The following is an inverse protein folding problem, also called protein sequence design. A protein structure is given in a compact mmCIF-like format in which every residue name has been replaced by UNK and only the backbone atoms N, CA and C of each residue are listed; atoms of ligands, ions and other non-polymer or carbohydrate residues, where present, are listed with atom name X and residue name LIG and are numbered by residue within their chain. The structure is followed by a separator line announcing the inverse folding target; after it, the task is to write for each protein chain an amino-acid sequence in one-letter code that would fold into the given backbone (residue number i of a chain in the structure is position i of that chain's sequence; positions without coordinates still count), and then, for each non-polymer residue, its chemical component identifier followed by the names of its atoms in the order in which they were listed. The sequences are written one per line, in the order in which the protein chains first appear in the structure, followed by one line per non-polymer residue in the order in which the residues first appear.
data_IF_129291487959
#
_entry.id   IF_129291487959
#
_cell.length_a   1.000
_cell.length_b   1.000
_cell.length_c   1.000
_cell.angle_alpha   90.00
_cell.angle_beta   90.00
_cell.angle_gamma   90.00
#
_symmetry.space_group_name_H-M   'P 1'
#
loop_
_entity.id
_entity.type
_entity.pdbx_description
1 polymer ?
#
# COMPACT_ATOMS: atom_id res chain seq x y z
N UNK A 1 -23.94 29.06 36.91
CA UNK A 1 -23.23 29.74 35.77
C UNK A 1 -22.00 28.80 35.64
N UNK A 2 -20.81 29.14 36.38
CA UNK A 2 -19.61 28.50 36.37
C UNK A 2 -19.25 26.87 36.24
N UNK A 3 -20.48 26.21 36.21
CA UNK A 3 -20.35 24.51 36.11
C UNK A 3 -20.28 24.38 34.15
N UNK A 4 -21.17 25.06 33.86
CA UNK A 4 -21.83 25.20 32.86
C UNK A 4 -20.22 25.16 31.76
N UNK A 5 -20.01 26.30 31.76
CA UNK A 5 -18.67 26.74 31.36
C UNK A 5 -17.17 25.47 31.70
N UNK A 6 -17.56 25.28 32.63
CA UNK A 6 -16.25 24.03 33.24
C UNK A 6 -16.46 22.85 32.16
N UNK A 7 -17.52 22.48 32.04
CA UNK A 7 -18.12 21.37 31.49
C UNK A 7 -18.14 21.41 29.69
N UNK A 8 -18.38 22.80 29.33
CA UNK A 8 -18.02 23.22 28.22
C UNK A 8 -16.57 22.94 27.70
N UNK A 9 -15.81 23.77 28.35
CA UNK A 9 -14.07 23.57 28.47
C UNK A 9 -13.63 22.08 28.24
N UNK A 10 -13.85 21.11 29.46
CA UNK A 10 -13.67 19.76 29.11
C UNK A 10 -14.12 19.05 28.19
N UNK A 11 -15.27 19.52 27.61
CA UNK A 11 -15.69 18.72 25.96
C UNK A 11 -15.04 19.58 25.05
N UNK A 12 -14.93 20.74 25.15
CA UNK A 12 -13.76 21.25 24.04
C UNK A 12 -12.22 20.58 24.08
N UNK A 13 -11.70 20.61 25.27
CA UNK A 13 -10.11 20.43 25.53
C UNK A 13 -10.29 18.36 24.67
N UNK A 14 -11.55 17.71 25.44
CA UNK A 14 -11.52 16.30 25.28
C UNK A 14 -11.73 16.09 23.49
N UNK A 15 -12.16 17.02 22.96
CA UNK A 15 -12.66 16.73 21.40
C UNK A 15 -11.12 17.39 20.76
N UNK A 16 -10.72 18.48 21.01
CA UNK A 16 -9.36 18.89 20.69
C UNK A 16 -8.11 17.58 20.70
N UNK A 17 -8.04 17.02 22.18
CA UNK A 17 -7.67 16.17 22.39
C UNK A 17 -7.35 15.04 21.72
N UNK A 18 -8.90 14.36 21.28
CA UNK A 18 -9.41 12.92 20.51
C UNK A 18 -8.79 13.09 19.45
N UNK A 19 -9.21 14.50 18.59
CA UNK A 19 -8.36 14.78 16.89
C UNK A 19 -7.32 14.30 16.85
N UNK A 20 -6.36 15.27 17.71
CA UNK A 20 -4.57 15.20 18.11
C UNK A 20 -4.14 13.53 18.04
N UNK A 21 -4.73 12.74 18.85
CA UNK A 21 -4.63 11.68 19.19
C UNK A 21 -5.25 10.16 17.63
N UNK A 22 -6.32 10.91 17.00
CA UNK A 22 -6.13 10.10 16.00
C UNK A 22 -5.42 10.86 14.34
N UNK A 23 -4.60 11.69 14.35
CA UNK A 23 -3.46 12.05 14.03
C UNK A 23 -2.32 11.04 14.30
N UNK A 24 -2.48 9.64 13.48
CA UNK A 24 -1.36 8.83 13.85
C UNK A 24 0.19 9.87 14.00
N UNK A 25 0.92 9.50 14.91
CA UNK A 25 2.43 9.56 14.89
C UNK A 25 3.00 9.79 13.23
N UNK A 26 3.17 11.28 13.87
CA UNK A 26 4.35 11.90 12.64
C UNK A 26 3.71 12.74 11.72
N UNK A 27 1.67 12.68 12.02
CA UNK A 27 0.91 13.61 11.43
C UNK A 27 0.74 13.19 9.54
N UNK A 28 0.45 12.09 9.29
CA UNK A 28 -0.30 11.52 8.08
C UNK A 28 -1.25 11.45 8.12
N UNK A 29 -1.89 11.20 7.16
CA UNK A 29 -3.21 11.24 6.56
C UNK A 29 -4.25 9.97 6.37
N UNK A 30 -4.31 9.01 6.74
CA UNK A 30 -5.14 7.96 6.15
C UNK A 30 -5.80 8.46 5.13
N UNK A 31 -5.77 8.09 4.11
CA UNK A 31 -6.68 7.85 2.46
C UNK A 31 -5.88 8.93 1.83
N UNK A 32 -5.58 10.01 2.51
CA UNK A 32 -4.71 11.42 1.33
C UNK A 32 -3.49 10.81 1.26
N UNK A 33 -2.76 10.89 2.45
CA UNK A 33 -0.96 10.49 2.24
C UNK A 33 -0.68 9.09 1.74
N UNK A 34 -1.78 7.72 2.17
CA UNK A 34 -1.68 6.64 1.68
C UNK A 34 -3.05 5.97 1.30
N UNK A 35 -2.92 5.13 1.10
CA UNK A 35 -4.31 4.53 0.46
C UNK A 35 -4.76 3.38 1.82
N UNK A 36 -6.13 3.12 2.11
CA UNK A 36 -6.77 2.70 3.47
C UNK A 36 -7.58 1.66 2.76
N UNK A 37 -7.65 1.32 2.10
CA UNK A 37 -8.14 0.11 1.18
C UNK A 37 -8.66 -1.17 2.23
N UNK A 38 -9.62 -1.72 2.23
CA UNK A 38 -10.05 -2.75 3.95
C UNK A 38 -10.49 -3.85 2.49
N UNK A 39 -9.94 -4.40 1.12
CA UNK A 39 -10.36 -4.88 0.16
C UNK A 39 -9.59 -4.71 -0.97
N UNK A 40 -9.48 -5.45 -1.78
CA UNK A 40 -8.99 -5.42 -3.18
C UNK A 40 -10.14 -4.80 -3.70
N UNK A 41 -9.74 -3.45 -4.41
CA UNK A 41 -11.16 -2.94 -4.93
C UNK A 41 -11.57 -3.68 -6.41
N UNK A 42 -12.76 -3.91 -6.36
CA UNK A 42 -13.40 -4.48 -7.89
C UNK A 42 -12.84 -3.58 -9.46
N UNK A 43 -12.71 -3.94 -10.61
CA UNK A 43 -12.15 -2.83 -11.41
C UNK A 43 -10.88 -2.71 -12.28
N UNK A 44 -10.01 -3.13 -11.24
CA UNK A 44 -8.63 -2.74 -11.46
C UNK A 44 -8.18 -3.22 -12.97
N UNK A 45 -7.77 -2.48 -13.59
CA UNK A 45 -7.07 -2.71 -15.24
C UNK A 45 -5.99 -3.68 -14.88
N UNK A 46 -4.96 -3.93 -14.11
CA UNK A 46 -3.69 -4.76 -14.02
C UNK A 46 -4.27 -6.26 -14.96
N UNK A 47 -3.27 -6.81 -15.75
CA UNK A 47 -3.34 -8.44 -15.97
C UNK A 47 -1.98 -8.50 -16.53
N UNK A 48 -1.75 -9.32 -16.30
CA UNK A 48 -0.45 -10.98 -16.54
C UNK A 48 -0.55 -10.68 -18.06
N UNK A 49 -1.26 -10.36 -18.57
CA UNK A 49 -0.96 -10.35 -20.23
C UNK A 49 0.42 -9.75 -20.33
N UNK A 50 1.39 -10.53 -21.10
CA UNK A 50 2.53 -10.29 -21.83
C UNK A 50 3.47 -9.75 -20.52
N UNK A 51 3.51 -10.42 -19.09
CA UNK A 51 4.49 -10.35 -18.15
C UNK A 51 4.99 -11.91 -17.93
N UNK A 52 5.85 -11.55 -17.64
CA UNK A 52 6.63 -12.87 -16.51
C UNK A 52 5.49 -13.58 -15.29
N UNK A 53 5.70 -14.41 -14.75
CA UNK A 53 4.87 -14.57 -13.87
C UNK A 53 5.89 -14.43 -12.69
N UNK A 54 5.12 -14.06 -11.68
CA UNK A 54 5.72 -12.76 -10.30
C UNK A 54 4.81 -11.74 -10.06
N UNK A 55 5.46 -11.28 -9.36
CA UNK A 55 4.63 -10.12 -8.57
C UNK A 55 5.20 -8.67 -8.90
N UNK A 56 3.67 -8.01 -8.66
CA UNK A 56 3.35 -6.78 -9.68
C UNK A 56 2.90 -5.87 -8.52
N UNK A 57 3.48 -4.57 -8.62
CA UNK A 57 2.74 -3.75 -7.53
C UNK A 57 1.15 -2.97 -8.53
N UNK A 58 0.71 -2.62 -7.95
CA UNK A 58 -0.63 -1.74 -9.01
C UNK A 58 -0.92 -0.55 -8.54
N UNK A 59 -0.65 0.59 -9.57
CA UNK A 59 -0.40 1.89 -9.32
C UNK A 59 -1.64 2.13 -9.50
N UNK A 60 -2.86 1.67 -9.73
CA UNK A 60 -4.36 2.37 -9.25
C UNK A 60 -4.87 2.19 -8.74
N UNK A 61 -4.42 1.50 -7.52
CA UNK A 61 -4.76 0.96 -5.81
C UNK A 61 -3.51 1.53 -5.65
N UNK A 62 -2.85 2.44 -5.98
CA UNK A 62 -1.33 3.87 -5.17
C UNK A 62 -0.90 2.72 -4.40
N UNK A 63 -0.37 1.52 -5.29
CA UNK A 63 0.43 -0.05 -4.60
C UNK A 63 0.38 -0.51 -3.38
N UNK A 64 -1.23 -0.22 -2.76
CA UNK A 64 -1.83 -0.79 -1.69
C UNK A 64 -2.24 -2.26 -1.96
N UNK A 65 -2.34 -2.61 -3.10
CA UNK A 65 -2.78 -4.15 -3.94
C UNK A 65 -1.28 -4.13 -4.42
N UNK A 66 -1.47 -5.59 -4.51
CA UNK A 66 -0.26 -5.80 -5.49
C UNK A 66 -0.79 -7.49 -6.52
N UNK A 67 -0.15 -7.71 -7.35
CA UNK A 67 -0.56 -9.17 -7.90
C UNK A 67 0.39 -10.53 -8.10
N UNK A 68 0.08 -11.29 -8.16
CA UNK A 68 0.65 -12.24 -8.48
C UNK A 68 0.41 -13.16 -9.42
N UNK A 69 0.98 -13.17 -10.30
CA UNK A 69 0.71 -13.76 -11.72
C UNK A 69 1.62 -15.50 -11.80
N UNK A 70 0.74 -16.10 -12.15
CA UNK A 70 1.59 -17.15 -12.11
C UNK A 70 1.60 -17.94 -14.17
N UNK A 71 2.86 -18.63 -13.97
CA UNK A 71 2.77 -19.47 -15.70
C UNK A 71 1.88 -20.00 -16.64
N UNK A 72 0.76 -20.01 -15.93
CA UNK A 72 -0.53 -20.18 -16.41
C UNK A 72 -1.52 -19.04 -16.75
N UNK A 73 -0.92 -17.54 -16.54
CA UNK A 73 -1.81 -16.52 -16.99
C UNK A 73 -3.36 -16.45 -15.55
N UNK A 74 -2.95 -17.52 -14.83
CA UNK A 74 -4.01 -16.85 -13.70
C UNK A 74 -3.23 -15.63 -12.94
N UNK A 75 -4.20 -15.48 -12.55
CA UNK A 75 -3.48 -13.89 -11.11
C UNK A 75 -4.45 -14.04 -10.43
N UNK A 76 -3.60 -13.82 -8.88
CA UNK A 76 -4.17 -13.48 -7.42
C UNK A 76 -3.85 -12.19 -6.80
N UNK A 77 -4.75 -11.81 -6.16
CA UNK A 77 -5.03 -10.06 -5.97
C UNK A 77 -4.49 -9.90 -4.27
N UNK A 78 -3.55 -9.00 -3.70
CA UNK A 78 -3.33 -9.31 -2.41
C UNK A 78 -3.49 -7.24 -1.98
N UNK A 79 -3.64 -7.25 -0.50
CA UNK A 79 -3.73 -6.22 -0.33
C UNK A 79 -2.47 -6.28 1.08
N UNK A 80 -1.70 -4.97 0.95
CA UNK A 80 -0.65 -4.33 1.81
C UNK A 80 -1.35 -4.03 3.53
N UNK A 81 -0.91 -4.20 4.42
CA UNK A 81 -1.43 -3.81 5.95
C UNK A 81 -1.30 -2.03 5.20
N UNK A 82 -2.46 -1.54 6.20
CA UNK A 82 -2.81 0.04 6.00
C UNK A 82 -1.50 1.15 6.69
N UNK A 83 -0.93 1.92 5.80
CA UNK A 83 0.56 2.63 5.98
C UNK A 83 1.33 1.78 5.22
N UNK A 84 1.23 0.90 4.40
CA UNK A 84 2.01 0.44 4.16
C UNK A 84 2.03 -0.26 2.23
N UNK A 85 2.71 0.13 1.38
CA UNK A 85 2.46 -0.51 0.25
C UNK A 85 3.57 -1.20 -0.43
N UNK A 86 3.26 -2.16 -1.79
CA UNK A 86 4.04 -2.75 -2.59
C UNK A 86 5.18 -2.16 -2.86
N UNK A 87 6.51 -2.55 -2.28
CA UNK A 87 7.95 -1.89 -3.46
C UNK A 87 7.48 -3.18 -4.44
N UNK A 88 7.88 -2.69 -5.74
CA UNK A 88 8.11 -3.61 -6.93
C UNK A 88 9.29 -3.58 -6.75
N UNK A 89 10.87 -3.07 -5.64
CA UNK A 89 11.95 -3.20 -5.69
C UNK A 89 12.58 -4.59 -5.24
N UNK A 90 11.35 -4.87 -3.85
CA UNK A 90 12.24 -5.49 -2.85
C UNK A 90 10.82 -7.08 -2.83
N UNK A 91 9.81 -6.68 -3.58
CA UNK A 91 8.69 -7.53 -4.02
C UNK A 91 8.09 -7.61 -2.44
N UNK A 92 8.30 -6.73 -1.37
CA UNK A 92 7.16 -6.81 -0.22
C UNK A 92 6.68 -5.88 0.26
N UNK A 93 5.69 -5.80 0.97
CA UNK A 93 5.03 -4.11 1.82
C UNK A 93 6.08 -3.43 2.72
N UNK A 94 6.27 -2.36 2.18
CA UNK A 94 7.33 -1.51 3.14
C UNK A 94 6.53 -0.11 3.16
N UNK A 95 6.74 0.86 4.09
CA UNK A 95 6.30 1.94 4.57
C UNK A 95 5.78 2.70 3.00
N UNK A 96 4.91 3.18 3.12
CA UNK A 96 4.16 4.16 1.55
C UNK A 96 5.23 5.66 1.17
N UNK A 97 6.07 5.87 2.32
CA UNK A 97 6.83 7.10 2.07
C UNK A 97 8.31 6.63 1.85
N UNK A 98 8.63 5.57 1.99
CA UNK A 98 9.65 4.64 1.39
C UNK A 98 9.64 4.45 -0.36
N UNK A 99 8.47 4.09 -1.04
CA UNK A 99 8.19 3.42 -2.38
C UNK A 99 7.84 4.81 -2.93
N UNK A 100 8.74 4.61 -4.52
CA UNK A 100 7.82 5.39 -5.68
C UNK A 100 6.57 4.28 -6.60
N UNK A 101 5.80 4.80 -5.74
CA UNK A 101 4.66 3.83 -6.45
C UNK A 101 4.41 3.94 -7.85
N UNK A 102 4.73 5.19 -8.29
CA UNK A 102 4.19 5.29 -9.84
C UNK A 102 5.63 4.57 -10.47
N UNK A 103 6.58 4.77 -10.10
CA UNK A 103 7.62 3.98 -10.57
C UNK A 103 7.71 2.79 -10.76
N UNK A 104 7.18 1.91 -10.40
CA UNK A 104 6.76 0.49 -10.14
C UNK A 104 6.74 -0.26 -11.58
N UNK A 105 5.33 0.16 -12.44
CA UNK A 105 5.97 -0.57 -13.97
C UNK A 105 7.14 -0.63 -14.54
N UNK A 106 8.00 0.42 -14.16
CA UNK A 106 10.16 0.76 -14.42
C UNK A 106 10.03 -0.20 -14.19
N UNK A 107 10.05 -1.13 -13.09
CA UNK A 107 10.97 -2.03 -12.08
C UNK A 107 10.04 -3.40 -12.44
N UNK A 108 9.21 -3.52 -12.99
CA UNK A 108 8.54 -4.74 -13.09
C UNK A 108 9.53 -6.10 -13.51
N UNK A 109 10.44 -5.69 -14.26
CA UNK A 109 11.52 -6.75 -15.24
C UNK A 109 12.39 -7.21 -13.91
N UNK A 110 12.57 -6.78 -12.42
CA UNK A 110 13.14 -7.06 -11.55
C UNK A 110 12.43 -8.66 -11.44
N UNK A 111 11.13 -9.44 -11.53
CA UNK A 111 10.93 -10.77 -11.61
C UNK A 111 11.48 -11.48 -12.56
N UNK A 112 12.05 -11.09 -13.06
CA UNK A 112 12.78 -12.26 -13.77
C UNK A 112 14.19 -12.62 -13.22
N UNK A 113 14.82 -12.35 -12.44
CA UNK A 113 15.47 -12.55 -11.15
C UNK A 113 14.84 -13.93 -10.52
N UNK A 114 13.26 -14.04 -10.49
CA UNK A 114 12.95 -15.00 -9.86
C UNK A 114 13.16 -16.57 -10.69
N UNK A 115 13.86 -16.28 -11.87
CA UNK A 115 14.05 -17.48 -12.30
C UNK A 115 15.49 -17.60 -12.95
N UNK A 116 16.49 -16.78 -11.98
CA UNK A 116 17.98 -17.48 -11.87
C UNK A 116 18.33 -17.96 -10.90
N UNK A 117 19.35 -18.83 -10.91
CA UNK A 117 20.29 -19.41 -10.09
C UNK A 117 20.70 -18.31 -9.46
N UNK A 118 21.84 -18.74 -8.73
CA UNK A 118 23.01 -17.81 -7.68
C UNK A 118 24.04 -17.80 -8.73
N UNK A 119 24.27 -18.32 -9.87
CA UNK A 119 25.31 -17.73 -10.63
C UNK A 119 24.67 -17.15 -12.04
N UNK A 120 23.49 -16.54 -11.74
CA UNK A 120 22.67 -16.05 -12.98
C UNK A 120 21.85 -16.69 -13.72
N UNK A 121 22.20 -17.94 -13.91
CA UNK A 121 22.04 -18.91 -15.27
C UNK A 121 20.07 -18.86 -14.84
N UNK A 122 19.12 -18.92 -16.04
CA UNK A 122 18.10 -18.98 -16.29
C UNK A 122 17.84 -20.55 -15.61
N UNK A 123 16.56 -20.75 -14.63
CA UNK A 123 15.57 -22.15 -14.39
C UNK A 123 14.64 -22.16 -14.93
#
# INVERSE_FOLDING_TARGET
MISKFIYALVLIAGTILYESTLAQIDGYRPGIDYPVYNSVPPGLGFNCGGKLPGYYADPEARCQVWHWCLPSGQMFSFLCPNGTVFSQTTRVCDWWFKVDCNDSPRLYGINDDLYRDANGNRI
#
